data_IF_124104730240
#
_entry.id   IF_124104730240
#
_cell.length_a   1.000
_cell.length_b   1.000
_cell.length_c   1.000
_cell.angle_alpha   90.00
_cell.angle_beta   90.00
_cell.angle_gamma   90.00
#
_symmetry.space_group_name_H-M   'P 1'
#
loop_
_entity.id
_entity.type
_entity.pdbx_description
1 polymer ?
#
# COMPACT_ATOMS: atom_id res chain seq x y z
N UNK A 1 -2.48 -5.90 -5.30
CA UNK A 1 -2.96 -7.40 -5.20
C UNK A 1 -2.80 -7.79 -3.74
N UNK A 2 -3.77 -8.48 -4.05
CA UNK A 2 -4.60 -9.40 -2.16
C UNK A 2 -3.47 -10.51 -1.95
N UNK A 3 -2.13 -10.04 -1.06
CA UNK A 3 -1.30 -11.19 -1.12
C UNK A 3 -1.45 -12.38 0.21
N UNK A 4 -2.61 -12.37 1.00
CA UNK A 4 -2.88 -12.73 1.87
C UNK A 4 -4.22 -13.30 2.19
N UNK A 5 -5.39 -13.07 0.74
CA UNK A 5 -6.35 -13.69 0.37
C UNK A 5 -7.50 -13.05 1.35
N UNK A 6 -7.60 -11.98 1.82
CA UNK A 6 -8.51 -11.63 2.90
C UNK A 6 -9.00 -10.58 2.20
N UNK A 7 -9.00 -10.40 0.89
CA UNK A 7 -10.17 -9.72 -0.40
C UNK A 7 -9.76 -8.14 -0.14
N UNK A 8 -8.45 -7.58 0.11
CA UNK A 8 -7.73 -6.80 0.28
C UNK A 8 -6.69 -6.33 -0.39
N UNK A 9 -6.81 -5.24 -1.29
CA UNK A 9 -5.09 -5.22 -1.75
C UNK A 9 -4.10 -4.48 -1.01
N UNK A 10 -2.82 -5.30 -0.87
CA UNK A 10 -1.43 -4.74 0.46
C UNK A 10 -0.30 -4.91 -0.20
N UNK A 11 0.58 -3.69 0.77
CA UNK A 11 1.47 -3.61 0.18
C UNK A 11 2.82 -4.80 -0.42
N UNK A 12 2.62 -6.20 -0.22
CA UNK A 12 3.47 -7.05 0.00
C UNK A 12 2.92 -7.43 -1.21
N UNK A 13 1.80 -7.63 -1.87
CA UNK A 13 1.11 -7.88 -3.28
C UNK A 13 1.06 -6.77 -4.05
N UNK A 14 1.66 -5.42 -3.68
CA UNK A 14 2.12 -4.36 -4.96
C UNK A 14 3.49 -4.63 -5.15
N UNK A 15 4.17 -5.11 -3.75
CA UNK A 15 5.79 -5.09 -3.76
C UNK A 15 5.68 -6.41 -4.80
N UNK A 16 5.30 -7.15 -5.45
CA UNK A 16 4.97 -8.05 -6.22
C UNK A 16 4.73 -7.62 -7.62
N UNK A 17 4.20 -6.70 -7.95
CA UNK A 17 3.80 -6.02 -9.03
C UNK A 17 4.90 -4.97 -9.70
N UNK A 18 6.02 -4.26 -8.83
CA UNK A 18 6.65 -3.40 -9.44
C UNK A 18 7.53 -4.29 -10.38
N UNK A 19 7.99 -5.22 -11.12
CA UNK A 19 8.61 -5.55 -11.94
C UNK A 19 6.95 -5.36 -12.58
N UNK A 20 6.34 -5.90 -13.04
CA UNK A 20 5.25 -5.51 -14.12
C UNK A 20 5.32 -4.09 -14.01
N UNK A 21 5.15 -3.50 -13.51
CA UNK A 21 5.22 -1.52 -13.40
C UNK A 21 5.88 -1.36 -13.69
N UNK A 22 7.55 -1.39 -13.98
CA UNK A 22 8.68 -1.63 -14.60
C UNK A 22 8.57 -1.43 -16.00
N UNK A 23 8.14 -3.00 -16.59
CA UNK A 23 8.06 -3.18 -17.90
C UNK A 23 7.10 -2.68 -18.61
N UNK A 24 6.11 -2.04 -18.01
CA UNK A 24 4.95 -1.31 -18.38
C UNK A 24 5.89 0.25 -18.53
N UNK A 25 7.32 0.95 -18.07
CA UNK A 25 7.58 2.20 -18.25
C UNK A 25 7.46 3.21 -17.68
N UNK A 26 6.40 2.48 -15.77
CA UNK A 26 5.84 3.91 -14.97
C UNK A 26 7.50 4.10 -14.38
N UNK A 27 7.33 5.47 -14.35
CA UNK A 27 8.49 6.20 -13.27
C UNK A 27 8.12 6.61 -12.32
N UNK A 28 6.72 6.83 -11.79
CA UNK A 28 5.64 7.10 -10.72
C UNK A 28 4.52 6.61 -10.49
N UNK A 29 4.70 6.29 -8.95
CA UNK A 29 3.60 5.34 -8.55
C UNK A 29 3.27 6.60 -7.30
N UNK A 30 1.39 6.73 -7.91
CA UNK A 30 1.06 7.99 -6.94
C UNK A 30 -0.24 6.55 -5.69
N UNK A 31 0.33 7.37 -4.24
CA UNK A 31 -0.46 6.13 -3.54
C UNK A 31 -2.05 6.89 -3.26
N UNK A 32 -2.56 6.31 -3.03
CA UNK A 32 -3.87 6.67 -2.42
C UNK A 32 -3.79 6.88 -1.13
N UNK A 33 -4.69 7.27 0.17
CA UNK A 33 -4.06 7.19 1.46
C UNK A 33 -4.47 6.06 1.90
N UNK A 34 -3.04 5.40 3.08
CA UNK A 34 -3.15 4.08 3.34
C UNK A 34 -2.85 4.49 5.01
N UNK A 35 -3.09 4.94 5.36
CA UNK A 35 -2.74 5.15 7.37
C UNK A 35 -4.13 4.81 7.66
N UNK A 36 -3.91 4.27 9.01
CA UNK A 36 -5.11 4.09 9.93
C UNK A 36 -6.33 4.96 9.84
N UNK A 37 -7.51 4.74 9.52
CA UNK A 37 -8.87 4.96 9.68
C UNK A 37 -9.89 4.31 9.88
N UNK A 38 -11.19 5.42 9.83
CA UNK A 38 -12.15 4.64 10.36
C UNK A 38 -13.14 3.96 9.33
N UNK A 39 -12.55 4.66 8.12
CA UNK A 39 -12.97 3.66 6.31
C UNK A 39 -14.43 4.75 6.37
N UNK A 40 -14.86 6.14 6.58
CA UNK A 40 -15.71 6.66 6.12
C UNK A 40 -15.60 7.66 4.81
N UNK A 41 -14.49 7.73 4.50
CA UNK A 41 -13.85 8.43 3.31
C UNK A 41 -12.81 7.63 2.58
N UNK A 42 -13.22 6.81 2.65
CA UNK A 42 -11.97 5.81 1.82
C UNK A 42 -10.39 5.59 1.96
N UNK A 43 -10.15 6.14 3.38
CA UNK A 43 -9.06 6.36 4.02
C UNK A 43 -8.66 8.09 4.04
N UNK A 44 -9.52 9.17 3.60
CA UNK A 44 -8.91 10.05 3.89
C UNK A 44 -8.98 10.61 4.79
N UNK A 45 -10.00 9.92 5.79
CA UNK A 45 -10.47 10.29 7.03
C UNK A 45 -9.71 9.62 8.31
N UNK A 46 -8.42 10.51 8.13
CA UNK A 46 -6.95 9.72 8.95
C UNK A 46 -7.13 9.15 10.04
N UNK A 47 -7.20 8.86 11.08
CA UNK A 47 -7.45 8.55 12.56
C UNK A 47 -5.60 8.63 13.02
N UNK A 48 -4.50 8.38 12.50
CA UNK A 48 -3.29 8.03 12.79
C UNK A 48 -2.45 8.46 11.57
N UNK A 49 -1.37 9.63 11.57
CA UNK A 49 -0.68 10.02 10.26
C UNK A 49 0.63 9.63 10.39
N UNK A 50 0.96 8.51 11.73
CA UNK A 50 2.10 8.19 11.90
C UNK A 50 2.16 6.57 11.07
N UNK A 51 1.33 5.93 11.22
CA UNK A 51 1.56 4.60 10.73
C UNK A 51 0.28 3.69 9.68
N UNK A 52 0.58 2.70 9.45
CA UNK A 52 0.05 2.23 8.05
C UNK A 52 -1.61 1.54 8.33
N UNK A 53 -2.56 1.65 7.65
CA UNK A 53 -3.51 1.06 7.93
C UNK A 53 -3.72 -0.89 8.27
N UNK A 54 -3.75 -1.59 9.27
CA UNK A 54 -3.75 -3.29 9.44
C UNK A 54 -4.03 -3.81 7.86
N UNK A 55 -4.76 -3.31 7.34
CA UNK A 55 -5.74 -3.85 5.89
C UNK A 55 -4.76 -3.91 4.94
N UNK A 56 -3.70 -3.02 5.11
CA UNK A 56 -2.60 -2.68 3.94
C UNK A 56 -1.25 -3.60 4.33
N UNK A 57 -0.97 -3.96 5.42
CA UNK A 57 0.10 -4.41 6.39
C UNK A 57 0.72 -3.07 7.22
N UNK A 58 2.06 -3.26 7.49
CA UNK A 58 2.73 -2.65 8.10
C UNK A 58 3.51 -1.70 7.90
N UNK A 59 3.93 -0.60 9.17
CA UNK A 59 5.03 0.10 8.46
C UNK A 59 5.91 -0.49 7.85
N UNK A 60 6.46 -1.74 8.51
CA UNK A 60 7.96 -2.25 7.87
C UNK A 60 7.77 -2.93 6.03
N UNK A 61 6.52 -2.85 5.98
CA UNK A 61 5.98 -3.74 4.52
C UNK A 61 6.08 -2.23 3.69
N UNK A 62 5.67 -1.10 4.25
CA UNK A 62 6.11 0.01 3.38
C UNK A 62 7.40 0.43 3.51
N UNK A 63 8.24 0.53 4.33
CA UNK A 63 9.82 0.71 3.78
C UNK A 63 10.23 -0.23 3.17
N UNK A 64 9.74 -1.38 2.92
CA UNK A 64 10.59 -2.32 2.04
C UNK A 64 9.94 -1.80 0.58
N UNK A 65 8.94 -1.47 0.58
CA UNK A 65 8.26 -0.96 -0.83
C UNK A 65 9.04 0.11 -1.43
N UNK A 66 8.86 1.32 -0.33
CA UNK A 66 9.94 2.22 -0.62
C UNK A 66 11.14 2.01 -1.10
N UNK A 67 11.90 1.43 -0.45
CA UNK A 67 13.44 0.73 -0.69
C UNK A 67 13.50 0.15 -2.43
N UNK A 68 12.26 -0.87 -2.47
CA UNK A 68 12.34 -1.40 -3.55
C UNK A 68 11.42 -0.84 -5.19
N UNK A 69 11.02 0.01 -5.28
CA UNK A 69 9.86 0.73 -5.84
C UNK A 69 11.53 2.28 -6.47
#
# INVERSE_FOLDING_TARGET
MDSDGDGSGDFRGLLEKLPYLQDLGVSAIWLLPFYPSPMRDDGYDIADYTDVNPMYGSVADLHQFIKDA
#
